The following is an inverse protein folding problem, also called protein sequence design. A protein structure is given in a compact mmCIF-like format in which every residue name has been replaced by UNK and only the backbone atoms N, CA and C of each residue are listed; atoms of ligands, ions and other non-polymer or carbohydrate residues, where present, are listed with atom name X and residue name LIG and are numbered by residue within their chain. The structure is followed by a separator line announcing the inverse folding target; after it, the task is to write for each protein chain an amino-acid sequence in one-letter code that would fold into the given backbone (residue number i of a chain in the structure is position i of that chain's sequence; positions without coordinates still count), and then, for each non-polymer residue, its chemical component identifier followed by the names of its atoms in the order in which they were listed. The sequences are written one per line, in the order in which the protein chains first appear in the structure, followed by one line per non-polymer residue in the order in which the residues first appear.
data_IF_875815957148
#
_entry.id   IF_875815957148
#
_cell.length_a   1.000
_cell.length_b   1.000
_cell.length_c   1.000
_cell.angle_alpha   90.00
_cell.angle_beta   90.00
_cell.angle_gamma   90.00
#
_symmetry.space_group_name_H-M   'P 1'
#
loop_
_entity.id
_entity.type
_entity.pdbx_description
1 polymer ?
#
# COMPACT_ATOMS: atom_id res chain seq x y z
N UNK A 1 -2.96 -23.17 -21.36
CA UNK A 1 -2.67 -22.46 -20.33
C UNK A 1 -1.42 -21.83 -20.15
N UNK A 2 -0.69 -20.49 -20.59
CA UNK A 2 0.95 -20.21 -19.46
C UNK A 2 0.93 -20.60 -18.57
N UNK A 3 1.94 -21.39 -18.12
CA UNK A 3 2.06 -21.27 -16.43
C UNK A 3 2.35 -20.15 -16.03
N UNK A 4 2.02 -19.51 -14.88
CA UNK A 4 1.76 -17.95 -14.26
C UNK A 4 3.65 -18.68 -13.42
N UNK A 5 4.76 -17.76 -13.61
CA UNK A 5 5.75 -17.95 -13.12
C UNK A 5 5.89 -17.69 -11.89
N UNK A 6 6.32 -18.28 -11.22
CA UNK A 6 6.91 -18.27 -9.72
C UNK A 6 6.77 -16.80 -9.08
N UNK A 7 7.70 -16.23 -10.06
CA UNK A 7 7.94 -14.90 -9.91
C UNK A 7 6.58 -13.49 -9.62
N UNK A 8 5.86 -14.19 -10.52
CA UNK A 8 4.42 -13.36 -10.60
C UNK A 8 3.66 -13.91 -10.01
N UNK A 9 3.44 -15.05 -9.49
CA UNK A 9 2.63 -15.43 -8.34
C UNK A 9 2.88 -14.13 -6.91
N UNK A 10 4.81 -14.45 -6.37
CA UNK A 10 5.36 -13.74 -5.53
C UNK A 10 4.51 -12.58 -5.34
N UNK A 11 5.41 -11.84 -6.80
CA UNK A 11 5.04 -10.07 -6.58
C UNK A 11 3.32 -10.05 -6.61
N UNK A 12 2.23 -10.85 -7.67
CA UNK A 12 1.18 -10.80 -6.43
C UNK A 12 0.78 -10.64 -5.37
N UNK A 13 1.72 -11.71 -4.73
CA UNK A 13 1.23 -11.81 -3.15
C UNK A 13 1.87 -11.10 -2.31
N UNK A 14 2.72 -10.00 -2.82
CA UNK A 14 3.23 -9.17 -1.96
C UNK A 14 2.28 -7.65 -2.31
N UNK A 15 2.34 -7.47 -3.48
CA UNK A 15 1.09 -6.60 -3.98
C UNK A 15 -0.16 -6.74 -2.93
N UNK A 16 -0.85 -7.77 -2.73
CA UNK A 16 -2.16 -7.78 -2.49
C UNK A 16 -1.72 -7.54 -0.92
N UNK A 17 -0.34 -8.26 -0.20
CA UNK A 17 -0.11 -7.35 1.49
C UNK A 17 -0.11 -6.28 1.19
N UNK A 18 0.52 -5.43 0.44
CA UNK A 18 0.77 -3.67 0.16
C UNK A 18 -0.54 -3.25 0.65
N UNK A 19 -1.51 -3.79 -0.36
CA UNK A 19 -2.99 -3.58 -0.51
C UNK A 19 -3.49 -3.43 1.42
N UNK A 20 -3.36 -4.64 1.47
CA UNK A 20 -4.00 -4.84 3.13
C UNK A 20 -3.50 -4.19 3.50
N UNK A 21 -2.13 -3.83 3.80
CA UNK A 21 -1.40 -3.10 4.94
C UNK A 21 -1.82 -1.82 4.99
N UNK A 22 -1.88 -1.32 3.33
CA UNK A 22 -1.92 0.01 3.42
C UNK A 22 -3.24 0.23 3.68
N UNK A 23 -4.42 -0.32 3.27
CA UNK A 23 -5.75 -0.22 3.68
C UNK A 23 -6.30 0.16 5.20
N UNK A 24 -5.21 -0.88 5.69
CA UNK A 24 -5.10 -0.71 7.65
C UNK A 24 -4.82 0.64 8.15
N UNK A 25 -3.61 0.54 7.45
CA UNK A 25 -3.41 1.72 7.62
C UNK A 25 -3.54 3.00 7.49
N UNK A 26 -3.68 3.36 6.14
CA UNK A 26 -5.27 4.11 5.73
C UNK A 26 -6.25 5.03 6.49
N UNK A 27 -6.69 3.78 6.58
CA UNK A 27 -8.08 3.70 7.61
C UNK A 27 -7.70 4.25 9.05
N UNK A 28 -6.82 3.61 10.04
CA UNK A 28 -7.06 4.04 10.76
C UNK A 28 -5.61 5.53 11.18
N UNK A 29 -4.99 5.92 10.53
CA UNK A 29 -4.28 7.22 9.98
C UNK A 29 -5.72 8.20 10.28
N UNK A 30 -6.76 7.75 10.11
CA UNK A 30 -8.13 9.06 10.17
C UNK A 30 -8.67 9.54 11.11
N UNK A 31 -8.30 8.39 12.02
CA UNK A 31 -8.06 8.66 13.62
C UNK A 31 -7.23 9.05 14.50
N UNK A 32 -6.10 8.69 14.04
CA UNK A 32 -4.83 8.86 14.66
C UNK A 32 -3.28 8.76 13.83
N UNK A 33 -2.99 10.79 14.18
CA UNK A 33 -1.81 10.59 12.84
C UNK A 33 -0.57 10.00 13.27
N UNK A 34 -0.33 9.04 14.20
CA UNK A 34 0.56 8.36 14.23
C UNK A 34 0.29 6.57 13.66
N UNK A 35 -0.87 6.42 13.47
CA UNK A 35 -1.26 4.89 13.11
C UNK A 35 -0.31 4.38 11.90
N UNK A 36 0.47 5.44 10.90
CA UNK A 36 0.44 4.80 9.78
C UNK A 36 1.74 3.95 10.20
N UNK A 37 2.17 4.11 11.29
CA UNK A 37 3.61 3.68 11.57
C UNK A 37 3.36 1.93 12.16
N UNK A 38 1.96 2.05 12.72
CA UNK A 38 1.23 0.33 12.54
C UNK A 38 1.33 -0.39 11.26
N UNK A 39 0.89 0.24 10.19
CA UNK A 39 1.21 -0.08 8.76
C UNK A 39 2.32 -0.47 8.61
N UNK A 40 3.06 0.03 8.49
CA UNK A 40 4.87 0.15 8.61
C UNK A 40 5.33 -1.34 9.18
N UNK A 41 4.63 -1.48 10.51
CA UNK A 41 5.44 -2.94 11.49
C UNK A 41 4.37 -4.26 11.07
N UNK A 42 3.53 -3.76 10.02
CA UNK A 42 2.92 -4.96 9.12
C UNK A 42 3.84 -5.86 8.23
N UNK A 43 4.92 -4.85 7.66
CA UNK A 43 5.97 -5.67 6.70
C UNK A 43 6.63 -6.39 7.26
N UNK A 44 7.27 -6.49 8.78
CA UNK A 44 7.81 -7.39 8.95
C UNK A 44 7.13 -8.70 8.91
N UNK A 45 6.03 -8.60 9.11
CA UNK A 45 5.12 -10.06 8.78
C UNK A 45 5.12 -10.41 7.42
N UNK A 46 5.45 -9.67 6.55
CA UNK A 46 5.58 -9.83 4.97
C UNK A 46 5.86 -11.13 4.49
N UNK A 47 7.15 -11.81 5.40
CA UNK A 47 8.11 -12.60 5.11
C UNK A 47 7.15 -14.47 5.63
N UNK A 48 5.87 -13.95 6.56
CA UNK A 48 5.47 -15.26 6.99
C UNK A 48 3.75 -15.03 6.38
N UNK A 49 3.42 -14.03 5.89
CA UNK A 49 2.33 -14.16 4.93
C UNK A 49 3.05 -14.53 3.66
N UNK A 50 3.60 -14.39 2.96
CA UNK A 50 4.76 -14.82 1.58
C UNK A 50 4.49 -15.98 1.48
N UNK A 51 5.11 -16.83 2.80
CA UNK A 51 5.72 -18.34 3.10
C UNK A 51 4.04 -18.99 3.07
N UNK A 52 3.13 -18.23 4.13
CA UNK A 52 1.53 -19.17 4.02
C UNK A 52 0.92 -18.93 2.81
N UNK A 53 1.07 -18.32 2.16
CA UNK A 53 0.69 -18.37 0.74
C UNK A 53 1.11 -19.12 -0.58
N UNK A 54 2.04 -18.85 -0.54
CA UNK A 54 3.03 -19.39 -1.40
C UNK A 54 3.35 -21.23 -1.12
N UNK A 55 3.49 -21.47 0.06
CA UNK A 55 3.27 -22.94 0.29
C UNK A 55 4.35 -23.53 -0.13
N UNK A 56 5.45 -22.74 -0.35
CA UNK A 56 7.04 -23.35 -1.21
C UNK A 56 7.13 -22.90 -2.60
N UNK A 57 6.44 -22.40 -3.06
CA UNK A 57 6.22 -22.16 -4.66
C UNK A 57 7.06 -20.40 -4.74
N UNK A 58 8.38 -20.60 -4.27
CA UNK A 58 9.23 -19.43 -3.84
C UNK A 58 9.68 -19.31 -5.64
N UNK A 59 10.57 -18.35 -5.49
CA UNK A 59 11.46 -18.01 -7.19
C UNK A 59 12.57 -18.73 -7.15
N UNK A 60 13.07 -19.68 -8.24
CA UNK A 60 13.88 -20.14 -8.03
C UNK A 60 15.56 -19.69 -7.78
N UNK A 61 15.59 -18.09 -7.86
CA UNK A 61 16.74 -17.07 -7.10
C UNK A 61 16.52 -17.53 -5.53
N UNK A 62 15.35 -17.33 -4.96
CA UNK A 62 15.01 -18.24 -3.27
C UNK A 62 14.73 -19.38 -3.20
N UNK A 63 15.11 -20.08 -3.79
CA UNK A 63 13.83 -21.36 -3.80
C UNK A 63 15.55 -22.48 -2.73
N UNK A 64 17.06 -21.93 -2.69
CA UNK A 64 18.20 -22.51 -2.22
C UNK A 64 18.51 -22.12 -0.64
N UNK A 65 17.72 -20.77 -0.45
CA UNK A 65 18.23 -19.88 0.65
C UNK A 65 17.46 -20.58 2.23
N UNK A 66 18.21 -20.88 3.34
CA UNK A 66 17.54 -21.01 4.13
C UNK A 66 17.57 -20.21 5.65
N UNK A 67 16.84 -20.05 6.87
CA UNK A 67 17.07 -19.59 7.81
C UNK A 67 16.71 -17.92 7.72
N UNK A 68 17.47 -17.62 8.27
CA UNK A 68 17.37 -16.17 8.43
C UNK A 68 17.95 -15.51 6.96
N UNK A 69 18.62 -16.31 6.00
CA UNK A 69 18.97 -15.46 4.76
C UNK A 69 17.48 -15.46 3.98
N UNK A 70 16.89 -16.95 3.71
CA UNK A 70 15.81 -16.73 2.98
C UNK A 70 14.70 -15.33 3.14
N UNK A 71 14.34 -15.02 4.66
CA UNK A 71 13.76 -13.66 4.99
C UNK A 71 14.30 -12.75 4.84
N UNK A 72 15.42 -12.74 4.76
CA UNK A 72 16.04 -11.43 4.38
C UNK A 72 16.14 -11.19 2.89
N UNK A 73 16.02 -12.04 2.33
CA UNK A 73 16.05 -12.11 0.78
C UNK A 73 14.28 -11.67 0.30
N UNK A 74 13.61 -12.73 0.96
CA UNK A 74 11.76 -12.01 0.57
C UNK A 74 11.78 -11.04 1.10
N UNK A 75 12.17 -10.19 2.15
CA UNK A 75 11.73 -8.55 2.58
C UNK A 75 12.49 -8.25 1.55
N UNK A 76 13.86 -7.97 1.13
CA UNK A 76 14.37 -6.82 0.17
C UNK A 76 14.10 -6.95 -1.05
N UNK A 77 13.72 -7.99 -1.78
CA UNK A 77 12.92 -8.35 -2.80
C UNK A 77 11.50 -7.95 -2.52
N UNK A 78 10.66 -7.75 -1.55
CA UNK A 78 9.47 -7.53 -1.57
C UNK A 78 9.14 -5.68 -1.39
N UNK A 79 10.30 -5.49 -1.15
CA UNK A 79 10.29 -4.04 -0.02
C UNK A 79 9.52 -3.35 -1.27
N UNK A 80 10.17 -3.13 -2.27
CA UNK A 80 10.19 -1.62 -3.00
C UNK A 80 8.48 -1.94 -3.61
N UNK A 81 7.84 -3.92 -3.83
CA UNK A 81 6.84 -3.62 -4.55
C UNK A 81 5.74 -3.89 -3.35
N UNK A 82 5.85 -4.02 -2.19
CA UNK A 82 4.82 -3.45 -1.02
C UNK A 82 5.34 -2.06 -0.72
N UNK A 83 6.06 -1.79 -0.72
CA UNK A 83 6.51 -0.23 0.16
C UNK A 83 5.68 0.70 -0.79
N UNK A 84 5.38 0.29 -2.10
CA UNK A 84 5.08 1.60 -3.25
C UNK A 84 3.40 1.27 -3.35
N UNK A 85 2.70 -0.14 -3.20
CA UNK A 85 1.37 -0.37 -2.48
C UNK A 85 0.95 -0.08 -1.24
N UNK A 86 1.87 -0.14 -0.23
CA UNK A 86 1.47 0.47 1.15
C UNK A 86 1.13 2.09 1.32
N UNK A 87 2.28 2.94 0.65
CA UNK A 87 1.99 3.99 0.16
C UNK A 87 0.83 4.75 -0.27
N UNK A 88 0.48 3.94 -1.53
CA UNK A 88 -0.45 4.37 -2.23
C UNK A 88 -1.93 4.09 -1.73
N UNK A 89 -2.44 3.10 -1.05
CA UNK A 89 -3.75 2.90 -0.61
C UNK A 89 -3.61 3.29 0.74
N UNK A 90 -2.20 3.53 1.47
CA UNK A 90 -2.70 4.60 3.12
C UNK A 90 -3.15 5.79 2.37
N UNK A 91 -2.63 6.49 1.17
CA UNK A 91 -2.65 7.68 0.95
C UNK A 91 -4.51 7.56 0.50
N UNK A 92 -4.67 7.14 -0.45
CA UNK A 92 -5.81 6.61 -0.74
C UNK A 92 -7.35 6.50 -0.06
N UNK A 93 -6.54 5.58 0.84
CA UNK A 93 -7.95 5.30 2.03
C UNK A 93 -7.81 6.56 3.08
N UNK A 94 -6.77 7.40 3.37
CA UNK A 94 -6.56 8.72 4.40
C UNK A 94 -7.31 9.18 3.16
N UNK A 95 -7.55 9.95 2.25
CA UNK A 95 -8.05 10.92 1.29
C UNK A 95 -9.54 10.45 1.45
N UNK A 96 -9.85 9.25 0.84
CA UNK A 96 -11.13 8.88 1.12
C UNK A 96 -11.86 8.92 2.23
N UNK A 97 -10.69 8.50 3.39
CA UNK A 97 -11.16 8.69 4.36
C UNK A 97 -12.07 10.10 5.61
N UNK A 98 -10.67 11.14 5.30
CA UNK A 98 -11.04 12.57 5.64
C UNK A 98 -12.47 13.06 4.39
N UNK A 99 -13.04 14.10 5.17
CA UNK A 99 -14.08 14.97 4.43
C UNK A 99 -13.28 16.05 4.04
N UNK A 100 -12.42 15.80 2.62
CA UNK A 100 -11.50 16.83 2.00
C UNK A 100 -12.54 18.09 2.13
N UNK A 101 -12.21 19.22 2.13
CA UNK A 101 -12.88 20.23 1.87
C UNK A 101 -12.18 21.32 1.27
N UNK A 102 -11.80 20.94 -0.30
CA UNK A 102 -10.99 21.87 -0.91
C UNK A 102 -11.04 23.26 0.07
N UNK A 103 -9.91 24.10 0.00
CA UNK A 103 -9.94 25.52 0.65
C UNK A 103 -8.68 26.24 -0.58
N UNK A 104 -9.05 27.08 -1.52
CA UNK A 104 -8.77 27.80 -2.60
C UNK A 104 -7.70 28.58 -1.98
N UNK A 105 -6.31 28.78 -2.23
CA UNK A 105 -5.36 29.58 -1.45
C UNK A 105 -5.37 30.65 -2.09
N UNK A 106 -5.73 30.61 -3.60
CA UNK A 106 -6.13 31.69 -4.35
C UNK A 106 -7.42 32.27 -5.22
N UNK A 107 -7.81 33.10 -4.51
CA UNK A 107 -9.49 33.39 -4.86
C UNK A 107 -9.81 33.72 -6.37
N UNK A 108 -8.57 34.02 -7.28
CA UNK A 108 -7.99 34.50 -8.67
C UNK A 108 -7.85 32.88 -9.18
N UNK A 109 -8.13 31.50 -8.59
CA UNK A 109 -7.48 29.75 -9.15
C UNK A 109 -8.90 29.81 -9.56
N UNK A 110 -8.40 28.88 -10.96
CA UNK A 110 -9.91 28.10 -11.39
C UNK A 110 -10.47 27.33 -10.02
N UNK A 111 -10.42 26.64 -9.46
CA UNK A 111 -10.89 26.06 -7.66
C UNK A 111 -11.55 27.55 -7.32
N UNK A 112 -11.26 28.30 -7.21
CA UNK A 112 -11.99 29.87 -6.52
C UNK A 112 -13.01 30.41 -7.52
N UNK A 113 -13.07 30.37 -8.61
CA UNK A 113 -14.14 30.78 -9.26
C UNK A 113 -15.27 29.38 -9.38
N UNK A 114 -14.73 28.16 -9.50
CA UNK A 114 -15.73 27.03 -9.51
C UNK A 114 -16.88 26.88 -8.15
N UNK A 115 -15.88 27.38 -7.10
CA UNK A 115 -16.69 27.51 -5.86
C UNK A 115 -17.72 28.20 -5.72
N UNK A 116 -17.13 29.65 -6.20
CA UNK A 116 -17.84 30.88 -6.07
C UNK A 116 -19.21 31.14 -7.15
N UNK A 117 -18.88 30.45 -7.99
CA UNK A 117 -19.68 30.39 -9.14
C UNK A 117 -21.00 29.27 -8.95
N UNK A 118 -20.88 28.32 -8.04
CA UNK A 118 -22.03 27.51 -7.16
C UNK A 118 -22.79 27.96 -6.17
N UNK A 119 -22.22 29.39 -5.63
CA UNK A 119 -23.40 29.97 -4.62
C UNK A 119 -23.83 31.17 -4.93
N UNK A 120 -23.75 31.81 -6.17
CA UNK A 120 -24.44 32.67 -7.17
C UNK A 120 -25.66 32.42 -7.32
N UNK A 121 -26.54 30.94 -7.89
CA UNK A 121 -27.64 31.01 -8.17
C UNK A 121 -28.76 30.34 -6.88
N UNK A 122 -28.63 31.04 -6.07
CA UNK A 122 -30.14 31.53 -5.32
C UNK A 122 -29.95 32.67 -4.47
#
# INVERSE_FOLDING_TARGET
MREVRADQKFALVVYLWGAITGTISGALSVESRAAWIIGALLYVVTDVFVKLILRGDLPEEIKGLQGNQLRSAILKKAFWGWFLFWLYFTMLVYTVGIHFTPVPYNDKSLLSHMMNGTNVST
#
